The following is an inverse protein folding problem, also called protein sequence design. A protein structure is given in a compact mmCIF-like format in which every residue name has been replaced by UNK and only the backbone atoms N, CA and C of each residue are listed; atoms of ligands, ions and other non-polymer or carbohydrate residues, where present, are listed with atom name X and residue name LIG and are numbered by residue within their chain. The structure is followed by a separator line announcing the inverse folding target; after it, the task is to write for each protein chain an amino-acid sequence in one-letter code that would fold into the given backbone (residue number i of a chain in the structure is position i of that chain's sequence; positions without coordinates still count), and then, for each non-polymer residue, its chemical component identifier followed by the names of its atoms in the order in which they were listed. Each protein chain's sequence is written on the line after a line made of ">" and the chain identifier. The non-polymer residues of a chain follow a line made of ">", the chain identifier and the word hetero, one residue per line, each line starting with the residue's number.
data_IF_046092354436
#
_entry.id   IF_046092354436
#
_cell.length_a   1.000
_cell.length_b   1.000
_cell.length_c   1.000
_cell.angle_alpha   90.00
_cell.angle_beta   90.00
_cell.angle_gamma   90.00
#
_symmetry.space_group_name_H-M   'P 1'
#
loop_
_entity.id
_entity.type
_entity.pdbx_description
1 polymer ?
#
# COMPACT_ATOMS: atom_id res chain seq x y z
N UNK A 1 2.42 34.21 -4.20
CA UNK A 1 4.14 34.20 -5.13
C UNK A 1 3.60 32.08 -4.72
N UNK A 2 2.88 31.80 -6.20
CA UNK A 2 2.11 30.47 -6.60
C UNK A 2 3.23 29.65 -6.56
N UNK A 3 3.01 28.57 -5.42
CA UNK A 3 4.24 27.03 -5.66
C UNK A 3 3.68 26.45 -6.68
N UNK A 4 4.31 26.69 -7.65
CA UNK A 4 3.91 25.14 -8.70
C UNK A 4 3.98 24.19 -8.59
N UNK A 5 3.19 23.11 -7.86
CA UNK A 5 3.06 21.79 -7.52
C UNK A 5 3.49 20.97 -8.15
N UNK A 6 4.95 20.35 -8.33
CA UNK A 6 5.94 19.83 -9.23
C UNK A 6 4.65 18.21 -9.56
N UNK A 7 5.17 17.99 -10.76
CA UNK A 7 3.98 16.56 -11.52
C UNK A 7 4.58 15.46 -10.45
N UNK A 8 5.33 15.37 -9.50
CA UNK A 8 6.14 14.40 -9.06
C UNK A 8 5.15 14.45 -7.12
N UNK A 9 4.74 15.05 -7.27
CA UNK A 9 4.10 15.88 -5.77
C UNK A 9 3.37 14.58 -4.74
N UNK A 10 3.75 13.57 -4.23
CA UNK A 10 3.47 13.07 -3.80
C UNK A 10 1.71 13.48 -2.21
N UNK A 11 1.41 14.53 -2.28
CA UNK A 11 1.25 14.75 -0.73
C UNK A 11 -0.35 13.99 -0.47
N UNK A 12 -0.70 14.20 -1.78
CA UNK A 12 -1.96 13.36 -1.58
C UNK A 12 -2.12 12.31 -1.52
N UNK A 13 -1.20 11.48 -1.83
CA UNK A 13 -1.14 9.87 -1.76
C UNK A 13 -0.74 10.17 0.04
N UNK A 14 0.25 10.65 0.48
CA UNK A 14 0.55 10.52 1.79
C UNK A 14 -0.69 10.86 2.39
N UNK A 15 -0.99 12.22 2.43
CA UNK A 15 -2.20 12.03 3.29
C UNK A 15 -3.59 11.21 3.15
N UNK A 16 -3.99 10.24 1.27
CA UNK A 16 -4.37 9.33 1.69
C UNK A 16 -3.63 7.85 2.42
N UNK A 17 -2.69 7.66 2.29
CA UNK A 17 -2.23 6.27 2.94
C UNK A 17 -2.16 6.80 4.23
N UNK A 18 -1.82 7.67 4.70
CA UNK A 18 -2.28 8.15 6.75
C UNK A 18 -3.71 8.20 6.93
N UNK A 19 -4.55 8.12 6.09
CA UNK A 19 -5.99 8.15 6.59
C UNK A 19 -6.43 6.75 6.48
N UNK A 20 -6.20 5.92 5.30
CA UNK A 20 -6.29 4.52 5.04
C UNK A 20 -5.73 3.39 6.25
N UNK A 21 -4.45 4.04 7.05
CA UNK A 21 -3.68 3.37 7.87
C UNK A 21 -4.31 4.04 9.44
N UNK A 22 -4.94 4.74 9.57
CA UNK A 22 -5.63 5.24 10.66
C UNK A 22 -7.26 4.37 10.48
N UNK A 23 -8.23 3.84 9.57
CA UNK A 23 -9.12 2.82 9.50
C UNK A 23 -8.39 1.61 9.63
N UNK A 24 -7.26 1.17 9.24
CA UNK A 24 -6.94 -0.46 9.62
C UNK A 24 -6.33 -0.03 11.14
N UNK A 25 -6.06 0.47 11.75
CA UNK A 25 -5.73 0.47 13.55
C UNK A 25 -6.96 0.85 13.95
N UNK A 26 -8.31 1.25 13.73
CA UNK A 26 -9.31 1.14 14.58
C UNK A 26 -9.72 0.02 13.92
N UNK A 27 -10.12 -0.98 12.93
CA UNK A 27 -10.36 -1.64 12.57
C UNK A 27 -9.95 -3.35 13.10
N UNK A 28 -8.31 -3.43 13.49
CA UNK A 28 -7.63 -4.19 13.81
C UNK A 28 -7.34 -3.74 15.14
N UNK A 29 -8.09 -2.65 15.59
CA UNK A 29 -7.55 -2.57 16.90
C UNK A 29 -5.87 -2.21 17.09
N UNK A 30 -5.00 -2.31 16.31
CA UNK A 30 -3.87 -2.03 16.44
C UNK A 30 -3.10 -0.49 16.68
N UNK A 31 -1.73 -0.39 17.07
CA UNK A 31 -1.13 0.67 16.91
C UNK A 31 0.49 0.71 15.95
N UNK A 32 -0.14 1.58 14.95
CA UNK A 32 1.21 1.52 13.78
C UNK A 32 2.37 2.44 14.21
N UNK A 33 3.66 1.54 13.85
CA UNK A 33 4.94 2.96 14.26
C UNK A 33 5.66 2.39 12.97
N UNK A 34 5.67 3.18 11.86
CA UNK A 34 6.58 3.12 10.73
C UNK A 34 8.18 3.08 10.86
N UNK A 35 8.24 2.80 12.29
CA UNK A 35 9.65 3.54 12.56
C UNK A 35 10.40 2.39 13.47
N UNK A 36 9.39 1.46 14.46
CA UNK A 36 9.57 0.11 14.44
C UNK A 36 10.52 -0.59 14.35
N UNK A 37 11.12 -1.63 14.75
CA UNK A 37 12.37 -2.19 13.98
C UNK A 37 10.95 -3.93 13.67
N UNK A 38 11.59 -4.22 12.54
CA UNK A 38 11.33 -5.61 12.18
C UNK A 38 12.12 -6.43 12.98
N UNK A 39 11.90 -8.15 13.29
CA UNK A 39 12.76 -9.14 13.69
C UNK A 39 13.58 -9.53 12.09
N UNK A 40 13.65 -8.70 11.46
CA UNK A 40 14.61 -9.59 10.12
C UNK A 40 15.78 -8.62 10.07
N UNK A 41 17.09 -8.92 9.67
CA UNK A 41 18.09 -8.90 9.17
C UNK A 41 18.27 -7.62 8.54
N UNK A 42 17.12 -7.81 6.82
CA UNK A 42 17.32 -7.14 5.76
C UNK A 42 16.59 -5.45 6.30
N UNK A 43 16.95 -4.31 5.53
CA UNK A 43 16.84 -3.48 6.02
C UNK A 43 15.14 -2.99 4.79
N UNK A 44 14.04 -3.52 5.52
CA UNK A 44 13.35 -3.54 4.85
C UNK A 44 12.53 -2.44 5.59
N UNK A 45 11.65 -1.68 5.14
CA UNK A 45 10.69 -0.21 5.82
C UNK A 45 9.43 -0.26 5.11
N UNK A 46 8.50 -1.47 5.62
CA UNK A 46 6.88 -1.00 5.43
C UNK A 46 6.31 0.25 5.84
N UNK A 47 4.96 0.61 5.38
CA UNK A 47 4.17 1.37 5.59
C UNK A 47 3.73 1.71 6.84
N UNK A 48 3.45 0.35 7.91
CA UNK A 48 3.26 0.34 9.12
C UNK A 48 3.60 -0.75 9.63
N UNK A 49 4.02 -0.87 10.54
CA UNK A 49 4.11 -2.12 11.50
C UNK A 49 3.68 -1.96 12.70
N UNK A 50 2.86 -2.82 13.29
CA UNK A 50 2.38 -3.27 14.97
C UNK A 50 3.48 -4.44 15.90
N UNK A 51 4.27 -4.09 16.43
CA UNK A 51 5.34 -5.04 16.69
C UNK A 51 4.64 -6.12 18.09
N UNK A 52 3.93 -5.52 18.73
CA UNK A 52 2.91 -5.90 19.70
C UNK A 52 1.95 -7.01 19.29
N UNK A 53 1.44 -6.93 18.08
CA UNK A 53 0.19 -7.78 17.20
C UNK A 53 1.04 -8.30 16.40
N UNK A 54 2.30 -8.22 15.82
CA UNK A 54 2.66 -8.64 14.94
C UNK A 54 2.43 -8.32 13.56
N UNK A 55 2.28 -6.88 13.23
CA UNK A 55 1.20 -7.29 11.98
C UNK A 55 2.36 -5.76 11.34
N UNK A 56 2.46 -6.23 10.01
CA UNK A 56 2.41 -5.63 8.94
C UNK A 56 1.97 -5.12 7.95
N UNK A 57 1.92 -3.81 7.02
CA UNK A 57 0.88 -3.06 6.50
C UNK A 57 1.87 -2.73 5.34
N UNK A 58 1.54 -2.48 3.82
CA UNK A 58 1.79 -1.99 2.73
C UNK A 58 0.16 -1.42 2.11
N UNK A 59 1.13 -0.29 1.79
CA UNK A 59 -0.55 0.60 1.39
C UNK A 59 -0.49 0.91 -0.23
N UNK A 60 -1.57 0.46 -0.81
CA UNK A 60 -1.75 1.36 -2.56
C UNK A 60 -3.09 2.26 -2.03
N UNK A 61 -2.42 3.73 -2.17
CA UNK A 61 -3.38 4.75 -1.87
C UNK A 61 -4.26 5.09 -3.13
N UNK A 62 -3.80 4.48 -4.57
CA UNK A 62 -3.75 4.86 -5.89
C UNK A 62 -5.57 4.53 -6.01
N UNK A 63 -6.39 4.61 -6.33
CA UNK A 63 -7.87 4.83 -6.85
C UNK A 63 -7.87 4.33 -8.40
N UNK A 64 -9.01 3.17 -8.38
CA UNK A 64 -8.81 2.79 -10.14
C UNK A 64 -8.04 1.37 -10.33
N UNK A 65 -8.11 1.01 -11.48
CA UNK A 65 -6.89 0.18 -11.92
C UNK A 65 -5.33 0.23 -12.03
N UNK A 66 -4.90 -0.90 -11.47
CA UNK A 66 -3.49 -0.83 -11.67
C UNK A 66 -2.94 -0.70 -13.03
N UNK A 67 -2.38 0.13 -13.25
CA UNK A 67 -1.57 -0.03 -14.43
C UNK A 67 -0.19 0.68 -14.88
N UNK A 68 0.65 0.56 -16.20
CA UNK A 68 2.24 0.29 -16.30
C UNK A 68 2.96 0.25 -14.48
N UNK A 69 3.70 0.99 -14.78
CA UNK A 69 5.26 1.50 -13.58
C UNK A 69 4.65 0.82 -11.95
N UNK A 70 2.86 1.33 -11.85
CA UNK A 70 2.40 0.76 -10.88
C UNK A 70 2.23 -0.70 -10.65
N UNK A 71 2.40 -1.69 -11.68
CA UNK A 71 2.42 -3.19 -11.10
C UNK A 71 3.55 -3.76 -11.14
N UNK A 72 4.83 -3.02 -11.19
CA UNK A 72 6.09 -2.92 -10.20
C UNK A 72 5.80 -3.03 -8.93
N UNK A 73 5.67 -1.21 -8.44
CA UNK A 73 5.30 -1.16 -6.89
C UNK A 73 4.72 -2.29 -6.00
N UNK A 74 3.43 -2.76 -6.49
CA UNK A 74 2.67 -3.49 -6.07
C UNK A 74 3.08 -5.21 -6.14
N UNK A 75 4.42 -5.46 -7.10
CA UNK A 75 5.14 -6.87 -7.23
C UNK A 75 5.89 -6.38 -5.79
N UNK A 76 6.59 -5.19 -5.76
CA UNK A 76 7.67 -4.79 -5.16
C UNK A 76 7.46 -5.15 -3.43
N UNK A 77 5.86 -4.91 -3.55
CA UNK A 77 5.08 -4.79 -1.86
C UNK A 77 4.57 -5.66 -1.86
N UNK A 78 4.73 -6.92 -2.63
CA UNK A 78 4.38 -8.36 -2.52
C UNK A 78 5.50 -8.77 -1.84
N UNK A 79 7.07 -8.82 -2.53
CA UNK A 79 8.26 -9.26 -2.66
C UNK A 79 8.59 -8.73 -0.88
N UNK A 80 8.30 -7.74 -0.42
CA UNK A 80 8.60 -7.00 0.80
C UNK A 80 8.09 -7.76 2.27
N UNK A 81 6.52 -7.79 2.03
CA UNK A 81 6.07 -8.84 2.52
C UNK A 81 6.20 -10.46 2.57
N UNK A 82 6.02 -11.18 1.18
CA UNK A 82 6.74 -12.19 1.44
C UNK A 82 8.22 -12.42 2.07
N UNK A 83 8.61 -11.99 1.86
CA UNK A 83 10.28 -11.93 2.31
C UNK A 83 10.33 -11.63 4.45
N UNK A 84 9.44 -10.44 4.52
CA UNK A 84 9.18 -10.71 5.92
C UNK A 84 8.75 -11.93 6.82
N UNK A 85 7.46 -12.02 6.20
CA UNK A 85 7.00 -13.59 6.54
C UNK A 85 7.54 -14.52 6.64
N UNK A 86 8.58 -14.81 5.58
CA UNK A 86 9.62 -16.03 6.05
C UNK A 86 10.48 -16.00 7.08
N UNK A 87 10.84 -14.46 7.27
CA UNK A 87 12.71 -14.52 8.09
C UNK A 87 11.62 -14.08 9.90
N UNK A 88 10.67 -13.08 9.64
CA UNK A 88 10.08 -13.14 11.26
C UNK A 88 8.95 -13.95 11.91
N UNK A 89 8.96 -14.93 10.92
CA UNK A 89 8.14 -16.23 10.85
C UNK A 89 6.42 -15.79 10.48
N UNK A 90 5.60 -17.36 10.80
CA UNK A 90 4.61 -17.18 9.95
C UNK A 90 3.62 -16.29 11.47
N UNK A 91 4.00 -16.11 12.21
CA UNK A 91 2.81 -15.39 13.33
C UNK A 91 3.13 -13.83 12.95
N UNK A 92 3.72 -13.31 11.76
CA UNK A 92 3.44 -11.72 11.61
C UNK A 92 2.35 -11.98 10.15
N UNK A 93 1.40 -11.20 10.54
CA UNK A 93 0.33 -11.18 9.96
C UNK A 93 0.92 -10.09 9.08
N UNK A 94 0.80 -9.90 7.85
CA UNK A 94 1.10 -9.29 6.29
C UNK A 94 -0.04 -8.62 5.67
N UNK A 95 0.28 -6.97 5.67
CA UNK A 95 -1.36 -6.69 4.86
C UNK A 95 -0.64 -5.95 3.73
N UNK A 96 -1.50 -6.57 2.21
CA UNK A 96 -1.43 -5.62 1.53
C UNK A 96 -3.05 -4.62 1.61
N UNK A 97 -2.77 -3.57 1.54
CA UNK A 97 -3.79 -2.79 1.88
C UNK A 97 -4.19 -2.10 0.31
N UNK A 98 -5.45 -1.49 0.31
CA UNK A 98 -5.84 -0.92 -1.18
C UNK A 98 -6.87 0.07 -0.50
N UNK A 99 -7.29 1.48 -1.56
CA UNK A 99 -7.60 2.10 -1.27
C UNK A 99 -9.08 1.85 -1.99
N UNK A 100 -9.11 1.13 -3.25
CA UNK A 100 -9.89 0.57 -4.21
C UNK A 100 -9.79 -0.68 -4.75
N UNK A 101 -11.41 -1.42 -4.60
CA UNK A 101 -11.43 -2.79 -5.05
C UNK A 101 -10.99 -3.14 -6.32
N UNK A 102 -11.09 -1.74 -7.51
CA UNK A 102 -10.27 -2.42 -8.19
C UNK A 102 -8.80 -2.11 -8.84
N UNK A 103 -8.05 -1.71 -7.67
CA UNK A 103 -6.55 -1.88 -7.58
C UNK A 103 -6.76 -3.66 -6.55
N UNK A 104 -7.06 -3.63 -5.75
CA UNK A 104 -7.78 -4.89 -5.17
C UNK A 104 -7.55 -6.55 -6.19
N UNK A 105 -8.15 -5.85 -6.88
CA UNK A 105 -8.72 -6.75 -8.02
C UNK A 105 -7.23 -7.81 -8.97
N UNK A 106 -6.15 -6.52 -9.16
CA UNK A 106 -4.91 -7.51 -9.41
C UNK A 106 -4.34 -8.50 -9.01
N UNK A 107 -4.33 -8.56 -7.32
CA UNK A 107 -3.86 -9.00 -6.27
C UNK A 107 -4.59 -10.29 -6.11
N UNK A 108 -5.96 -10.38 -6.44
CA UNK A 108 -7.07 -10.79 -6.12
C UNK A 108 -7.49 -12.06 -6.80
N UNK A 109 -7.32 -11.86 -8.24
CA UNK A 109 -7.85 -12.67 -9.62
C UNK A 109 -6.80 -13.59 -9.60
N UNK A 110 -6.83 -14.01 -11.15
CA UNK A 110 -5.99 -15.05 -11.56
C UNK A 110 -4.70 -14.92 -12.07
N UNK A 111 -4.29 -13.95 -11.74
CA UNK A 111 -2.70 -13.52 -12.09
C UNK A 111 -1.68 -13.67 -11.32
N UNK A 112 -0.39 -14.58 -11.68
CA UNK A 112 0.40 -15.25 -11.00
C UNK A 112 0.70 -14.11 -10.03
N UNK A 113 0.65 -12.89 -9.70
CA UNK A 113 1.09 -11.89 -8.18
C UNK A 113 -0.19 -12.96 -7.36
N UNK A 114 -1.44 -12.56 -7.75
CA UNK A 114 -2.37 -13.09 -6.80
C UNK A 114 -2.54 -14.46 -6.20
N UNK A 115 -1.95 -15.92 -7.10
CA UNK A 115 -1.17 -17.26 -6.83
C UNK A 115 -0.20 -16.39 -5.81
N UNK A 116 0.71 -15.67 -5.87
CA UNK A 116 2.02 -15.52 -4.88
C UNK A 116 1.27 -14.97 -3.83
N UNK A 117 0.30 -13.96 -3.34
CA UNK A 117 -0.19 -13.25 -2.26
C UNK A 117 -1.27 -14.62 -1.44
N UNK A 118 -1.90 -15.71 -2.29
CA UNK A 118 -2.14 -16.65 -1.45
C UNK A 118 -1.06 -17.33 -1.06
N UNK A 119 -0.17 -17.66 -1.86
CA UNK A 119 1.05 -18.56 -1.31
C UNK A 119 1.73 -18.47 -0.11
N UNK A 120 1.95 -16.99 -0.26
CA UNK A 120 2.89 -16.34 1.07
C UNK A 120 1.79 -15.94 2.02
N UNK A 121 0.66 -16.22 2.26
CA UNK A 121 -0.45 -15.99 2.94
C UNK A 121 -0.40 -14.31 3.31
N UNK A 122 -0.13 -13.40 2.49
CA UNK A 122 -0.04 -12.08 2.52
C UNK A 122 -2.18 -11.51 1.97
N UNK A 123 -2.61 -11.19 3.41
CA UNK A 123 -3.82 -10.99 3.75
C UNK A 123 -4.59 -9.36 2.44
N UNK A 124 -4.92 -9.29 2.15
CA UNK A 124 -5.37 -8.47 1.23
C UNK A 124 -6.97 -7.76 1.80
N UNK A 125 -6.59 -6.11 2.55
CA UNK A 125 -7.99 -5.38 2.92
C UNK A 125 -8.18 -4.43 1.78
N UNK A 126 -9.80 -3.89 1.45
CA UNK A 126 -9.64 -2.57 1.02
C UNK A 126 -10.32 -1.77 2.04
N UNK A 127 -9.45 -0.50 2.03
CA UNK A 127 -9.97 0.68 3.10
C UNK A 127 -10.43 1.46 2.22
N UNK A 128 -11.63 1.88 2.00
CA UNK A 128 -12.43 2.66 1.06
C UNK A 128 -11.72 4.43 1.81
N UNK A 129 -11.60 5.28 0.44
CA UNK A 129 -10.91 6.63 0.78
C UNK A 129 -12.20 7.16 1.01
N UNK A 130 -12.80 8.54 1.86
CA UNK A 130 -14.30 9.46 1.83
C UNK A 130 -13.64 9.88 0.42
N UNK A 131 -14.64 10.49 0.40
CA UNK A 131 -15.22 11.29 -0.61
C UNK A 131 -14.23 12.13 -1.03
N UNK A 132 -13.99 13.31 0.10
CA UNK A 132 -12.87 13.99 -0.26
C UNK A 132 -11.77 13.73 -0.43
N UNK A 133 -11.08 12.65 0.03
CA UNK A 133 -9.68 11.77 0.39
C UNK A 133 -9.77 11.30 -1.60
N UNK A 134 -10.74 10.41 -1.87
CA UNK A 134 -10.93 10.07 -3.49
C UNK A 134 -11.11 11.11 -4.62
N UNK A 135 -11.72 12.38 -4.28
CA UNK A 135 -11.36 13.60 -5.30
C UNK A 135 -10.20 13.96 -5.17
N UNK A 136 -9.49 13.88 -4.05
CA UNK A 136 -7.79 14.72 -3.89
C UNK A 136 -7.25 14.36 -4.52
N UNK A 137 -7.12 12.48 -4.59
CA UNK A 137 -6.22 11.19 -4.84
C UNK A 137 -6.27 11.47 -6.84
N UNK A 138 -8.04 11.49 -7.02
CA UNK A 138 -8.05 11.18 -8.43
C UNK A 138 -7.78 12.40 -9.22
N UNK A 139 -8.10 13.56 -8.47
CA UNK A 139 -7.27 14.85 -9.15
C UNK A 139 -5.96 15.16 -9.55
N UNK A 140 -5.15 14.32 -8.25
CA UNK A 140 -3.81 14.60 -8.27
C UNK A 140 -3.12 13.54 -9.23
N UNK A 141 -3.92 11.85 -9.64
CA UNK A 141 -3.21 11.04 -10.40
C UNK A 141 -3.61 11.86 -11.80
N UNK A 142 -4.59 12.09 -12.47
CA UNK A 142 -5.05 13.50 -13.49
C UNK A 142 -3.52 14.01 -13.73
N UNK A 143 -3.42 14.78 -12.75
CA UNK A 143 -2.05 15.82 -12.83
C UNK A 143 -0.58 15.24 -13.04
N UNK A 144 -0.80 14.02 -12.62
CA UNK A 144 0.81 13.16 -12.18
C UNK A 144 0.64 12.27 -13.61
N UNK A 145 -0.70 12.24 -14.58
CA UNK A 145 -0.51 11.52 -15.69
C UNK A 145 0.74 12.25 -16.88
N UNK A 146 1.91 10.88 -16.49
CA UNK A 146 2.89 11.25 -17.94
C UNK A 146 2.26 11.39 -19.42
N UNK A 147 2.47 12.20 -20.13
CA UNK A 147 2.83 11.69 -21.73
C UNK A 147 4.03 11.81 -22.28
N UNK A 148 4.55 11.11 -23.11
CA UNK A 148 5.71 10.85 -23.40
C UNK A 148 6.01 12.15 -24.34
N UNK A 149 6.35 13.12 -24.25
CA UNK A 149 6.51 13.71 -25.36
C UNK A 149 6.81 12.89 -26.42
N UNK A 150 5.93 13.64 -27.81
CA UNK A 150 6.48 12.89 -29.12
C UNK A 150 7.82 12.90 -29.87
#
# INVERSE_FOLDING_TARGET
>A
MEFAMHKSDSTEQVDAETYILRLLEAELSATFDPAAPLPIPSRVQPDAIDPVKKIIVEVYARVGPVKGAQLHKIKGDVLKLALIGQQAGPDWRRILCFASEEAAAYVTGQSWVAAAVKHFGIEVIVAPLSDEHRERVTSAQARQRMVNPE
#
